data_IF_203623221231
#
_entry.id   IF_203623221231
#
_cell.length_a   1.000
_cell.length_b   1.000
_cell.length_c   1.000
_cell.angle_alpha   90.00
_cell.angle_beta   90.00
_cell.angle_gamma   90.00
#
_symmetry.space_group_name_H-M   'P 1'
#
loop_
_entity.id
_entity.type
_entity.pdbx_description
1 polymer ?
#
# COMPACT_ATOMS: atom_id res chain seq x y z
N UNK A 1 -25.21 -7.06 -0.92
CA UNK A 1 -23.62 -7.00 -0.90
C UNK A 1 -23.27 -6.19 -0.16
N UNK A 2 -22.87 -6.56 1.33
CA UNK A 2 -22.00 -5.91 2.17
C UNK A 2 -20.90 -5.32 1.63
N UNK A 3 -20.86 -3.84 1.43
CA UNK A 3 -19.55 -3.30 0.61
C UNK A 3 -18.58 -3.09 2.01
N UNK A 4 -18.24 -3.85 2.08
CA UNK A 4 -17.54 -3.81 4.02
C UNK A 4 -16.50 -3.13 3.47
N UNK A 5 -16.18 -1.87 3.84
CA UNK A 5 -14.62 -0.96 3.72
C UNK A 5 -13.69 -1.64 4.48
N UNK A 6 -12.53 -1.97 4.36
CA UNK A 6 -11.15 -1.63 5.13
C UNK A 6 -10.36 -0.78 4.75
N UNK A 7 -9.40 -0.53 5.82
CA UNK A 7 -8.20 0.58 5.62
C UNK A 7 -7.08 -0.64 5.93
N UNK A 8 -6.42 0.49 4.67
CA UNK A 8 -5.05 0.08 3.85
C UNK A 8 -4.32 1.45 3.99
N UNK A 9 -3.21 0.84 4.11
CA UNK A 9 -1.93 2.16 3.68
C UNK A 9 -1.11 1.70 2.19
N UNK A 10 -0.82 2.61 1.28
CA UNK A 10 -0.28 2.24 0.29
C UNK A 10 1.44 3.30 0.24
N UNK A 11 2.27 2.34 0.62
CA UNK A 11 3.37 3.16 0.85
C UNK A 11 4.34 3.64 -0.44
N UNK A 12 4.90 4.66 -0.72
CA UNK A 12 6.20 4.02 -1.70
C UNK A 12 7.18 4.90 -1.30
N UNK A 13 8.35 5.12 -1.83
CA UNK A 13 9.69 5.08 -1.12
C UNK A 13 10.86 5.20 -2.53
N UNK A 14 11.20 6.50 -2.26
CA UNK A 14 12.87 6.35 -2.58
C UNK A 14 13.93 6.85 -1.97
N UNK A 15 15.32 7.13 -2.10
CA UNK A 15 16.52 6.85 -0.97
C UNK A 15 15.77 8.60 -0.31
N UNK A 16 15.60 9.30 -1.32
CA UNK A 16 15.53 10.87 -0.94
C UNK A 16 13.95 11.51 -0.08
N UNK A 17 12.84 10.27 -0.44
CA UNK A 17 11.76 10.80 -0.68
C UNK A 17 10.97 9.36 -0.14
N UNK A 18 10.17 9.50 1.28
CA UNK A 18 8.48 8.54 1.33
C UNK A 18 7.48 9.45 1.05
N UNK A 19 6.46 8.49 0.64
CA UNK A 19 5.00 8.73 1.08
C UNK A 19 4.11 7.70 1.53
N UNK A 20 3.39 8.24 2.40
CA UNK A 20 2.07 6.94 3.04
C UNK A 20 1.36 7.84 2.68
N UNK A 21 0.04 6.82 2.36
CA UNK A 21 -1.73 7.36 2.09
C UNK A 21 -2.41 6.01 2.46
N UNK A 22 -2.93 6.59 2.98
CA UNK A 22 -4.20 5.78 3.92
C UNK A 22 -5.32 5.88 3.27
N UNK A 23 -6.40 4.61 3.23
CA UNK A 23 -7.41 4.75 1.70
C UNK A 23 -8.33 3.36 2.93
N UNK A 24 -10.03 4.04 2.85
CA UNK A 24 -10.69 2.95 3.31
C UNK A 24 -11.01 2.44 1.31
N UNK A 25 -10.78 1.00 1.32
CA UNK A 25 -11.24 0.72 0.06
C UNK A 25 -12.46 -0.08 0.51
N UNK A 26 -13.23 -0.44 -0.79
CA UNK A 26 -14.14 -1.88 -0.37
C UNK A 26 -13.36 -3.51 -0.22
N UNK A 27 -13.78 -3.66 0.57
CA UNK A 27 -12.91 -5.33 0.93
C UNK A 27 -13.40 -6.40 -0.84
N UNK A 28 -12.48 -6.87 -1.20
CA UNK A 28 -11.79 -7.33 -2.30
C UNK A 28 -11.15 -6.82 -3.24
N UNK A 29 -10.83 -4.89 -2.83
CA UNK A 29 -10.11 -4.27 -3.89
C UNK A 29 -8.43 -5.12 -4.20
N UNK A 30 -8.49 -4.75 -5.12
CA UNK A 30 -6.98 -5.37 -5.46
C UNK A 30 -6.06 -4.18 -5.06
N UNK A 31 -4.64 -4.84 -4.81
CA UNK A 31 -3.62 -4.14 -4.49
C UNK A 31 -2.54 -2.78 -5.33
N UNK A 32 -3.16 -3.59 -6.68
CA UNK A 32 -3.15 -2.69 -7.70
C UNK A 32 -3.97 -1.30 -7.81
N UNK A 33 -5.38 -1.30 -7.51
CA UNK A 33 -6.44 -0.50 -7.44
C UNK A 33 -6.50 -0.01 -6.65
N UNK A 34 -5.78 -0.40 -5.16
CA UNK A 34 -5.74 0.27 -3.76
C UNK A 34 -4.28 1.55 -4.02
N UNK A 35 -3.21 1.09 -5.29
CA UNK A 35 -1.81 1.87 -5.48
C UNK A 35 -2.52 3.00 -6.04
N UNK A 36 -3.32 2.53 -7.23
CA UNK A 36 -3.69 3.41 -8.05
C UNK A 36 -4.64 4.47 -7.66
N UNK A 37 -5.83 4.34 -6.62
CA UNK A 37 -6.21 5.27 -5.89
C UNK A 37 -5.78 6.06 -5.13
N UNK A 38 -4.16 5.63 -4.70
CA UNK A 38 -3.64 6.42 -3.72
C UNK A 38 -3.30 7.99 -4.53
N UNK A 39 -2.97 7.76 -5.63
CA UNK A 39 -2.55 8.58 -6.41
C UNK A 39 -0.96 9.56 -6.22
N UNK A 40 -0.09 7.86 -6.06
CA UNK A 40 1.07 8.00 -5.32
C UNK A 40 1.80 8.72 -6.97
N UNK A 41 1.51 8.00 -8.06
CA UNK A 41 2.30 8.62 -9.51
C UNK A 41 2.03 10.23 -9.77
N UNK A 42 1.33 10.70 -8.83
CA UNK A 42 0.88 11.98 -9.13
C UNK A 42 2.32 13.03 -8.34
N UNK A 43 2.71 11.83 -7.15
CA UNK A 43 3.66 12.72 -6.45
C UNK A 43 5.16 12.37 -6.56
N UNK A 44 4.88 11.43 -7.69
CA UNK A 44 6.92 11.13 -7.58
C UNK A 44 6.83 10.89 -8.97
N UNK A 45 7.50 11.67 -10.05
CA UNK A 45 8.01 11.93 -11.44
C UNK A 45 8.58 10.15 -11.66
N UNK A 46 7.90 9.86 -12.43
CA UNK A 46 8.15 8.60 -13.46
C UNK A 46 7.90 6.99 -12.33
N UNK A 47 6.90 7.74 -11.76
CA UNK A 47 6.01 6.24 -11.41
C UNK A 47 5.00 5.87 -11.92
N UNK A 48 5.26 4.38 -12.67
CA UNK A 48 4.19 3.99 -13.36
C UNK A 48 3.32 2.77 -12.15
N UNK A 49 2.22 3.11 -11.67
CA UNK A 49 1.53 2.48 -10.55
C UNK A 49 1.11 0.99 -11.43
N UNK A 50 0.63 1.62 -12.88
CA UNK A 50 0.16 0.51 -13.40
C UNK A 50 1.21 -1.34 -13.88
N UNK A 51 2.50 -0.59 -13.93
CA UNK A 51 3.44 -1.91 -14.12
C UNK A 51 4.15 -1.63 -13.01
N UNK A 52 4.39 -1.11 -11.71
CA UNK A 52 5.49 -1.22 -10.95
C UNK A 52 5.23 -2.67 -10.06
N UNK A 53 6.02 -3.09 -9.76
CA UNK A 53 5.75 -4.32 -8.57
C UNK A 53 5.29 -3.75 -7.41
N UNK A 54 4.68 -4.68 -6.46
CA UNK A 54 4.36 -4.66 -5.47
C UNK A 54 4.23 -5.48 -4.61
N UNK A 55 4.56 -5.46 -3.19
CA UNK A 55 4.41 -6.68 -2.11
C UNK A 55 3.15 -5.96 -1.27
N UNK A 56 2.87 -7.01 -0.59
CA UNK A 56 1.94 -6.69 0.81
C UNK A 56 3.12 -6.53 1.80
N UNK A 57 3.15 -5.94 2.60
CA UNK A 57 3.76 -6.07 4.25
C UNK A 57 2.72 -6.21 5.47
N UNK A 58 3.34 -7.31 6.25
CA UNK A 58 2.33 -7.62 7.20
C UNK A 58 2.69 -8.95 7.68
N UNK A 59 3.94 -9.49 8.16
CA UNK A 59 3.98 -10.23 9.09
C UNK A 59 4.34 -9.99 10.84
N UNK A 60 2.79 -10.10 11.42
CA UNK A 60 2.14 -10.19 12.54
C UNK A 60 3.57 -10.99 13.90
N UNK A 61 4.69 -10.27 14.11
CA UNK A 61 5.56 -10.78 14.98
C UNK A 61 4.92 -11.04 16.54
N UNK A 62 4.67 -12.50 16.78
CA UNK A 62 3.93 -12.77 17.99
C UNK A 62 4.50 -12.53 19.25
N UNK A 63 6.12 -12.43 19.21
CA UNK A 63 7.06 -12.41 20.37
C UNK A 63 8.34 -11.57 19.58
N UNK A 64 8.25 -10.02 19.76
CA UNK A 64 8.78 -9.30 19.29
C UNK A 64 10.42 -9.50 19.73
N UNK A 65 10.37 -10.02 21.25
CA UNK A 65 12.01 -9.93 22.03
C UNK A 65 12.72 -11.17 20.79
N UNK A 66 11.90 -12.04 20.48
CA UNK A 66 12.61 -13.03 20.13
C UNK A 66 13.17 -12.65 18.75
N UNK A 67 14.76 -13.22 19.03
CA UNK A 67 15.37 -13.09 17.42
C UNK A 67 15.49 -14.33 16.92
N UNK A 68 14.48 -14.72 15.41
CA UNK A 68 13.78 -15.46 14.46
C UNK A 68 15.94 -15.58 13.65
#
# INVERSE_FOLDING_TARGET
MDNQMIHVEVVYATPDKQQIVALEVPEGTTVRDAALKSGLDRQFEGLDLAKADMGIFGKAVAKPESVE
#
